data_IF_047028551910
#
_entry.id   IF_047028551910
#
_cell.length_a   1.000
_cell.length_b   1.000
_cell.length_c   1.000
_cell.angle_alpha   90.00
_cell.angle_beta   90.00
_cell.angle_gamma   90.00
#
_symmetry.space_group_name_H-M   'P 1'
#
loop_
_entity.id
_entity.type
_entity.pdbx_description
1 polymer ?
#
# COMPACT_ATOMS: atom_id res chain seq x y z
N UNK A 1 -42.26 40.64 54.01
CA UNK A 1 -42.78 39.47 54.99
C UNK A 1 -42.07 38.69 53.66
N UNK A 2 -41.00 38.04 54.18
CA UNK A 2 -39.93 37.29 53.49
C UNK A 2 -41.07 35.91 52.98
N UNK A 3 -40.17 35.32 51.86
CA UNK A 3 -39.35 33.77 51.70
C UNK A 3 -39.53 33.55 50.18
N UNK A 4 -38.08 33.90 49.55
CA UNK A 4 -37.75 32.52 49.50
C UNK A 4 -38.00 30.93 49.04
N UNK A 5 -37.64 30.50 47.49
CA UNK A 5 -37.70 29.02 47.03
C UNK A 5 -36.50 29.01 45.76
N UNK A 6 -35.47 28.94 46.50
CA UNK A 6 -34.39 29.14 44.54
C UNK A 6 -34.97 27.76 43.66
N UNK A 7 -34.93 28.26 42.51
CA UNK A 7 -34.77 26.78 42.02
C UNK A 7 -33.12 27.18 41.03
N UNK A 8 -32.53 26.13 41.26
CA UNK A 8 -31.56 25.87 40.07
C UNK A 8 -31.35 25.75 38.78
N UNK A 9 -30.99 26.34 37.88
CA UNK A 9 -30.68 26.55 36.24
C UNK A 9 -30.05 24.74 36.50
N UNK A 10 -30.39 23.64 35.99
CA UNK A 10 -29.37 22.69 35.12
C UNK A 10 -28.54 22.96 34.13
N UNK A 11 -27.16 23.02 35.29
CA UNK A 11 -25.82 22.96 33.95
C UNK A 11 -25.74 22.14 33.09
N UNK A 12 -26.06 22.35 31.86
CA UNK A 12 -25.93 21.32 30.22
C UNK A 12 -24.66 20.76 30.85
N UNK A 13 -24.24 19.40 29.78
CA UNK A 13 -23.14 18.57 30.47
C UNK A 13 -21.84 19.42 29.44
N UNK A 14 -21.25 19.41 29.94
CA UNK A 14 -20.03 19.69 29.64
C UNK A 14 -19.31 18.08 28.99
N UNK A 15 -19.69 18.07 27.74
CA UNK A 15 -19.38 16.40 26.78
C UNK A 15 -17.53 17.13 27.02
N UNK A 16 -16.68 16.91 28.10
CA UNK A 16 -15.33 17.06 28.18
C UNK A 16 -15.22 15.91 27.04
N UNK A 17 -15.05 16.45 25.94
CA UNK A 17 -14.10 16.26 24.60
C UNK A 17 -12.25 16.12 24.85
N UNK A 18 -12.10 15.29 25.72
CA UNK A 18 -10.67 14.76 26.15
C UNK A 18 -10.81 12.94 25.92
N UNK A 19 -10.79 13.13 24.23
CA UNK A 19 -10.51 11.72 23.54
C UNK A 19 -8.46 12.11 23.72
N UNK A 20 -8.20 11.39 24.15
CA UNK A 20 -7.38 10.76 24.68
C UNK A 20 -5.51 11.43 23.08
N UNK A 21 -5.49 12.44 23.36
CA UNK A 21 -4.29 13.01 22.15
C UNK A 21 -3.49 12.15 21.64
N UNK A 22 -2.90 11.20 22.71
CA UNK A 22 -1.91 9.94 21.99
C UNK A 22 -2.13 8.89 21.43
N UNK A 23 -3.55 8.66 21.24
CA UNK A 23 -4.53 7.80 20.55
C UNK A 23 -4.22 8.32 18.86
N UNK A 24 -4.63 9.89 19.03
CA UNK A 24 -4.97 10.51 17.68
C UNK A 24 -3.42 10.76 17.22
N UNK A 25 -2.73 11.21 17.63
CA UNK A 25 -1.31 11.06 17.40
C UNK A 25 -0.89 9.54 16.31
N UNK A 26 -1.35 8.46 17.54
CA UNK A 26 -1.02 7.28 16.33
C UNK A 26 -1.21 6.66 15.35
N UNK A 27 -2.74 6.96 15.45
CA UNK A 27 -3.77 6.65 14.40
C UNK A 27 -3.27 7.65 13.54
N UNK A 28 -3.19 8.93 13.67
CA UNK A 28 -2.72 9.77 12.48
C UNK A 28 -1.24 9.10 11.49
N UNK A 29 -0.39 8.92 12.70
CA UNK A 29 0.47 8.63 12.17
C UNK A 29 0.74 7.07 11.15
N UNK A 30 0.06 6.49 11.60
CA UNK A 30 0.10 5.33 10.70
C UNK A 30 -1.43 5.24 9.19
N UNK A 31 -1.70 6.87 9.26
CA UNK A 31 -2.56 6.95 7.66
C UNK A 31 -1.36 8.08 7.35
N UNK A 32 -0.12 8.50 8.18
CA UNK A 32 0.76 9.38 6.89
C UNK A 32 2.27 8.43 7.14
N UNK A 33 2.37 7.51 7.57
CA UNK A 33 3.35 7.19 7.48
C UNK A 33 3.47 5.55 7.77
N UNK A 34 4.80 4.29 7.02
CA UNK A 34 4.72 3.29 7.53
C UNK A 34 6.09 3.48 9.03
N UNK A 35 5.10 2.50 10.17
CA UNK A 35 5.88 2.24 10.92
C UNK A 35 6.80 0.55 10.80
N UNK A 36 7.84 1.07 10.61
CA UNK A 36 8.83 -0.22 10.90
C UNK A 36 9.51 -0.52 11.75
N UNK A 37 10.13 -1.30 12.29
CA UNK A 37 10.59 -1.47 13.68
C UNK A 37 11.85 -2.48 13.47
N UNK A 38 12.83 -1.86 13.00
CA UNK A 38 13.46 -2.54 12.39
C UNK A 38 14.80 -2.88 13.63
N UNK A 39 15.01 -4.18 14.03
CA UNK A 39 16.12 -4.98 14.61
C UNK A 39 17.17 -4.87 13.57
N UNK A 40 18.02 -3.63 13.75
CA UNK A 40 19.76 -3.63 13.26
C UNK A 40 20.17 -3.27 14.61
N UNK A 41 20.72 -3.99 15.39
CA UNK A 41 21.69 -4.15 16.59
C UNK A 41 21.03 -3.03 17.42
N UNK A 42 20.25 -2.32 17.27
CA UNK A 42 19.97 -1.64 18.66
C UNK A 42 18.23 -0.60 17.97
N UNK A 43 17.45 -1.06 18.94
CA UNK A 43 15.85 -1.14 18.76
C UNK A 43 15.52 0.04 18.87
N UNK A 44 15.85 1.17 17.50
CA UNK A 44 14.94 2.23 17.47
C UNK A 44 14.08 2.29 16.48
N UNK A 45 12.59 2.93 16.55
CA UNK A 45 11.88 3.14 15.50
C UNK A 45 12.22 3.93 14.78
N UNK A 46 11.80 3.52 13.28
CA UNK A 46 12.14 4.32 12.19
C UNK A 46 10.72 4.76 11.36
N UNK A 47 10.65 5.98 11.25
CA UNK A 47 9.33 6.27 10.30
C UNK A 47 10.05 6.11 9.35
N UNK A 48 8.96 5.37 8.26
CA UNK A 48 9.65 5.49 6.47
C UNK A 48 8.29 6.13 6.10
N UNK A 49 8.24 7.05 5.71
CA UNK A 49 7.35 7.91 4.97
C UNK A 49 7.10 7.98 3.14
N UNK A 50 6.29 7.90 2.39
CA UNK A 50 6.21 8.16 0.97
C UNK A 50 7.67 9.31 0.81
N UNK A 51 7.71 10.30 1.18
CA UNK A 51 8.34 10.87 1.26
C UNK A 51 9.97 10.71 1.01
N UNK A 52 10.37 10.21 2.18
CA UNK A 52 11.50 9.37 2.64
C UNK A 52 12.28 8.08 2.05
N UNK A 53 10.98 7.49 1.60
CA UNK A 53 11.14 6.50 0.83
C UNK A 53 11.41 6.88 -0.40
N UNK A 54 11.32 7.82 -0.83
CA UNK A 54 11.47 8.44 -2.43
C UNK A 54 12.73 8.77 -2.20
N UNK A 55 13.07 9.47 -1.12
CA UNK A 55 14.94 9.98 -1.22
C UNK A 55 15.51 8.82 -1.47
N UNK A 56 15.16 7.84 -0.06
CA UNK A 56 16.57 7.18 -0.16
C UNK A 56 16.49 6.11 -1.50
N UNK A 57 15.10 5.90 -2.52
CA UNK A 57 15.74 5.31 -3.69
C UNK A 57 15.88 6.50 -4.76
N UNK A 58 15.93 7.56 -4.62
CA UNK A 58 16.62 8.48 -5.49
C UNK A 58 18.02 8.48 -4.95
N UNK A 59 18.41 8.24 -3.85
CA UNK A 59 19.85 8.28 -3.51
C UNK A 59 20.63 7.12 -3.67
N UNK A 60 19.88 5.98 -3.59
CA UNK A 60 20.35 4.62 -4.38
C UNK A 60 20.50 4.82 -6.00
N UNK A 61 20.14 5.48 -6.27
CA UNK A 61 20.04 6.13 -8.13
C UNK A 61 19.12 4.96 -8.85
N UNK A 62 18.37 4.10 -8.11
CA UNK A 62 17.06 2.54 -8.86
C UNK A 62 16.87 3.23 -10.15
N UNK A 63 16.65 2.95 -11.01
CA UNK A 63 16.51 2.74 -12.54
C UNK A 63 14.44 2.98 -12.77
N UNK A 64 14.26 1.53 -11.65
CA UNK A 64 12.95 1.82 -11.21
C UNK A 64 12.33 1.66 -9.98
N UNK A 65 11.83 2.81 -9.25
CA UNK A 65 11.48 3.40 -7.91
C UNK A 65 10.58 2.90 -8.13
N UNK A 66 10.20 1.86 -6.76
CA UNK A 66 8.56 1.43 -5.85
C UNK A 66 8.16 2.26 -4.98
N UNK A 67 6.81 2.97 -5.23
CA UNK A 67 6.14 3.90 -4.67
C UNK A 67 6.14 3.14 -3.03
N UNK A 68 6.13 3.70 -1.67
CA UNK A 68 5.80 3.14 -0.76
C UNK A 68 4.27 2.91 -0.89
N UNK A 69 3.70 1.91 -0.49
CA UNK A 69 2.15 0.56 -0.04
C UNK A 69 1.93 0.37 1.46
N UNK A 70 0.67 0.40 1.30
CA UNK A 70 0.43 -0.01 2.62
C UNK A 70 -0.06 -1.71 2.28
N UNK A 71 0.13 -2.45 2.59
CA UNK A 71 0.01 -4.26 2.31
C UNK A 71 -0.07 -4.28 3.50
N UNK A 72 -1.72 -5.09 2.80
CA UNK A 72 -2.36 -6.40 3.76
C UNK A 72 -2.41 -7.22 2.90
N UNK A 73 -2.16 -8.49 3.96
CA UNK A 73 -2.26 -9.79 3.77
C UNK A 73 -3.56 -10.54 2.92
N UNK A 74 -3.31 -11.23 2.11
CA UNK A 74 -4.25 -11.86 1.15
C UNK A 74 -5.57 -12.15 1.82
N UNK A 75 -4.85 -13.03 2.97
CA UNK A 75 -6.42 -13.45 3.76
C UNK A 75 -7.02 -12.20 4.68
N UNK A 76 -6.29 -11.26 4.56
CA UNK A 76 -7.47 -10.62 5.61
C UNK A 76 -8.36 -9.95 4.64
N UNK A 77 -9.98 -10.02 5.45
CA UNK A 77 -11.13 -9.42 4.46
C UNK A 77 -11.31 -8.13 5.62
N UNK A 78 -12.74 -7.77 5.35
CA UNK A 78 -12.81 -6.50 6.02
C UNK A 78 -11.96 -4.93 5.70
N UNK A 79 -12.90 -3.86 6.64
CA UNK A 79 -12.59 -2.18 5.81
C UNK A 79 -11.00 -2.25 6.04
N UNK A 80 -10.41 -2.75 6.60
CA UNK A 80 -8.63 -2.77 6.57
C UNK A 80 -8.13 -3.00 5.42
N UNK A 81 -8.68 -3.38 4.42
CA UNK A 81 -7.79 -3.77 3.26
C UNK A 81 -8.61 -2.41 2.27
N UNK A 82 -10.13 -1.90 2.24
CA UNK A 82 -10.15 -0.83 1.48
C UNK A 82 -9.55 0.23 2.39
N UNK A 83 -8.88 0.77 3.23
CA UNK A 83 -8.30 1.54 4.49
C UNK A 83 -6.72 1.23 3.38
N UNK A 84 -6.72 0.41 3.71
CA UNK A 84 -4.76 0.15 2.70
C UNK A 84 -4.72 0.71 1.36
N UNK A 85 -6.08 0.31 0.53
CA UNK A 85 -6.02 0.22 -0.86
C UNK A 85 -5.83 1.91 -1.12
N UNK A 86 -6.71 2.88 -0.42
CA UNK A 86 -6.95 4.05 -0.65
C UNK A 86 -6.00 4.62 0.01
N UNK A 87 -5.16 4.56 1.20
CA UNK A 87 -3.84 4.81 1.85
C UNK A 87 -3.09 5.00 0.34
N UNK A 88 -2.53 3.76 -0.10
CA UNK A 88 -1.81 3.43 -1.04
C UNK A 88 -1.66 4.43 -2.08
N UNK A 89 -3.15 4.40 -2.37
CA UNK A 89 -3.44 5.61 -3.66
C UNK A 89 -2.97 7.24 -3.39
N UNK A 90 -3.13 7.34 -1.95
CA UNK A 90 -3.05 9.38 -1.72
C UNK A 90 -1.53 8.99 -1.52
N UNK A 91 -0.73 7.96 -1.05
CA UNK A 91 0.48 8.05 -0.91
C UNK A 91 1.24 7.44 -2.74
N UNK A 92 0.60 7.36 -3.98
CA UNK A 92 1.23 7.77 -5.00
C UNK A 92 1.51 9.29 -5.01
N UNK A 93 0.56 10.10 -4.98
CA UNK A 93 0.79 11.72 -5.48
C UNK A 93 1.71 12.34 -4.67
N UNK A 94 1.81 11.42 -3.56
CA UNK A 94 3.34 11.99 -2.03
C UNK A 94 4.38 11.29 -2.85
N UNK A 95 4.68 10.58 -3.37
CA UNK A 95 5.94 9.68 -4.00
C UNK A 95 6.18 10.64 -5.09
N UNK A 96 5.27 11.14 -6.29
CA UNK A 96 5.25 11.77 -7.40
C UNK A 96 5.78 12.86 -6.97
N UNK A 97 5.33 13.47 -5.97
CA UNK A 97 5.69 15.10 -5.85
C UNK A 97 6.87 15.47 -5.23
N UNK A 98 7.62 13.69 -4.63
CA UNK A 98 8.83 13.77 -3.45
C UNK A 98 9.94 13.27 -4.86
N UNK A 99 9.89 12.76 -6.09
CA UNK A 99 10.31 12.43 -6.71
C UNK A 99 11.37 13.45 -7.34
N UNK A 100 12.44 13.27 -7.58
CA UNK A 100 13.68 14.85 -7.89
C UNK A 100 14.37 14.32 -9.25
N UNK A 101 14.36 12.99 -9.98
CA UNK A 101 15.20 12.32 -11.15
C UNK A 101 14.26 11.96 -11.93
N UNK A 102 13.02 12.57 -12.59
CA UNK A 102 12.29 11.58 -13.46
C UNK A 102 12.69 11.40 -14.65
N UNK A 103 13.87 11.94 -15.19
CA UNK A 103 14.68 12.23 -16.44
C UNK A 103 15.48 10.33 -16.76
N UNK A 104 15.97 10.07 -15.02
CA UNK A 104 16.94 8.78 -14.99
C UNK A 104 15.87 7.65 -13.92
N UNK A 105 14.85 8.13 -13.73
CA UNK A 105 13.81 7.25 -12.45
C UNK A 105 12.73 6.94 -12.84
N UNK A 106 12.27 6.24 -12.92
CA UNK A 106 10.78 5.18 -13.23
C UNK A 106 10.21 5.09 -11.91
N UNK A 107 8.77 6.17 -11.62
CA UNK A 107 8.02 5.61 -10.38
C UNK A 107 7.03 4.09 -10.65
N UNK A 108 7.06 2.87 -10.21
CA UNK A 108 6.05 2.05 -10.84
C UNK A 108 5.22 2.34 -9.07
N UNK A 109 3.69 2.74 -9.45
CA UNK A 109 2.53 2.71 -9.18
C UNK A 109 2.30 0.82 -8.57
N UNK A 110 1.74 0.64 -7.19
CA UNK A 110 1.10 -0.33 -7.06
C UNK A 110 -0.39 -0.40 -6.43
N UNK A 111 -0.88 -1.85 -7.41
CA UNK A 111 -2.37 -2.22 -7.65
C UNK A 111 -2.25 -2.91 -6.22
N UNK A 112 -2.97 -2.47 -5.38
CA UNK A 112 -3.40 -2.74 -4.17
C UNK A 112 -5.07 -3.65 -4.38
N UNK A 113 -5.32 -3.86 -3.07
CA UNK A 113 -7.04 -4.32 -3.22
C UNK A 113 -7.16 -5.99 -2.55
N UNK A 114 -6.02 -6.59 -2.26
CA UNK A 114 -6.75 -8.12 -1.57
C UNK A 114 -6.88 -8.74 -3.10
N UNK A 115 -8.05 -9.87 -2.72
CA UNK A 115 -8.71 -10.54 -3.53
C UNK A 115 -10.47 -9.96 -3.70
N UNK A 116 -10.41 -8.82 -3.40
CA UNK A 116 -11.56 -8.16 -3.44
C UNK A 116 -11.65 -7.18 -5.23
N UNK A 117 -12.56 -7.79 -5.83
CA UNK A 117 -12.69 -7.53 -7.25
C UNK A 117 -12.91 -6.24 -7.20
N UNK A 118 -13.45 -5.12 -6.83
CA UNK A 118 -14.55 -3.69 -6.75
C UNK A 118 -13.04 -3.24 -6.40
N UNK A 119 -12.34 -3.14 -5.15
CA UNK A 119 -11.09 -2.55 -4.40
C UNK A 119 -9.81 -2.69 -5.89
N UNK A 120 -9.79 -3.86 -5.75
CA UNK A 120 -9.20 -3.76 -7.04
C UNK A 120 -8.83 -3.70 -8.11
N UNK A 121 -10.10 -3.16 -8.56
CA UNK A 121 -10.75 -2.53 -9.95
C UNK A 121 -10.43 -1.24 -9.46
N UNK A 122 -11.18 -0.34 -8.57
CA UNK A 122 -11.00 0.67 -8.39
C UNK A 122 -9.42 1.38 -7.96
N UNK A 123 -8.38 0.54 -7.40
CA UNK A 123 -6.86 0.79 -7.39
C UNK A 123 -6.13 0.47 -8.90
N UNK A 124 -6.31 0.12 -9.54
CA UNK A 124 -5.92 -0.09 -10.89
C UNK A 124 -6.80 1.62 -11.45
N UNK A 125 -7.76 1.62 -11.50
CA UNK A 125 -8.91 2.87 -12.47
C UNK A 125 -8.14 4.36 -11.67
N UNK A 126 -7.60 4.11 -10.28
CA UNK A 126 -7.41 5.06 -9.81
C UNK A 126 -5.63 5.52 -10.18
N UNK A 127 -4.87 4.43 -10.19
CA UNK A 127 -3.41 4.45 -10.50
C UNK A 127 -3.20 5.30 -11.71
N UNK A 128 -3.92 4.93 -12.74
CA UNK A 128 -4.08 5.01 -14.07
C UNK A 128 -4.50 6.50 -14.53
N UNK A 129 -4.78 7.00 -13.89
CA UNK A 129 -4.88 8.38 -13.61
C UNK A 129 -3.57 9.43 -13.84
N UNK A 130 -2.33 8.63 -13.61
CA UNK A 130 -1.20 9.79 -13.51
C UNK A 130 -0.47 8.94 -14.33
N UNK A 131 0.47 10.00 -14.66
CA UNK A 131 1.45 9.91 -15.96
C UNK A 131 2.61 9.02 -15.15
N UNK A 132 2.90 8.11 -15.74
CA UNK A 132 3.55 6.93 -14.48
C UNK A 132 4.20 6.01 -16.17
N UNK A 133 5.58 5.30 -16.11
CA UNK A 133 5.77 4.23 -17.23
C UNK A 133 5.73 3.31 -17.01
N UNK A 134 4.97 2.77 -15.68
CA UNK A 134 4.70 1.22 -15.59
C UNK A 134 3.83 1.34 -14.15
N UNK A 135 3.50 -0.01 -14.57
CA UNK A 135 2.71 -0.45 -12.97
C UNK A 135 3.35 -1.75 -12.08
N UNK A 136 2.89 -1.89 -11.17
CA UNK A 136 3.00 -3.39 -10.47
C UNK A 136 1.59 -3.79 -10.09
N UNK A 137 1.55 -4.94 -9.53
CA UNK A 137 0.64 -5.76 -9.14
C UNK A 137 0.81 -5.97 -7.63
N UNK A 138 0.98 -5.68 -6.67
CA UNK A 138 1.13 -6.18 -5.26
C UNK A 138 0.29 -7.01 -4.57
N UNK A 139 -0.08 -7.26 -3.28
CA UNK A 139 -0.92 -8.04 -2.62
C UNK A 139 -1.23 -9.53 -3.42
N UNK A 140 -0.49 -10.03 -3.55
CA UNK A 140 -0.45 -11.49 -4.69
C UNK A 140 -0.16 -12.68 -4.65
N UNK A 141 1.19 -12.63 -3.37
CA UNK A 141 1.93 -13.71 -2.71
C UNK A 141 1.77 -14.18 -1.11
N UNK A 142 0.06 -14.11 -0.74
CA UNK A 142 0.11 -14.09 0.97
C UNK A 142 -0.29 -15.30 1.06
N UNK A 143 -0.49 -16.10 0.50
CA UNK A 143 -1.12 -17.82 0.92
C UNK A 143 -2.69 -17.95 0.11
N UNK A 144 -2.95 -17.26 -0.96
CA UNK A 144 -4.20 -17.10 -1.65
C UNK A 144 -4.26 -18.45 -2.79
N UNK A 145 -5.48 -18.95 -2.96
CA UNK A 145 -5.81 -20.65 -3.86
C UNK A 145 -5.21 -19.71 -5.23
N UNK A 146 -5.21 -20.66 -6.24
CA UNK A 146 -4.26 -20.52 -7.64
C UNK A 146 -5.35 -19.86 -8.39
N UNK A 147 -6.74 -20.20 -8.51
CA UNK A 147 -7.52 -19.82 -8.91
C UNK A 147 -7.91 -18.23 -8.48
N UNK A 148 -7.89 -17.75 -6.89
CA UNK A 148 -8.14 -16.62 -6.68
C UNK A 148 -7.09 -15.67 -7.54
N UNK A 149 -5.92 -16.06 -7.34
CA UNK A 149 -4.36 -15.76 -7.74
C UNK A 149 -4.67 -15.03 -9.10
N UNK A 150 -4.92 -16.33 -10.02
CA UNK A 150 -4.86 -16.21 -11.54
C UNK A 150 -6.09 -14.98 -11.74
N UNK A 151 -7.31 -14.78 -11.49
CA UNK A 151 -8.48 -14.38 -11.09
C UNK A 151 -7.86 -12.58 -11.28
N UNK A 152 -6.90 -12.40 -10.16
CA UNK A 152 -6.91 -10.76 -9.55
C UNK A 152 -5.67 -10.72 -10.51
N UNK A 153 -4.58 -11.38 -10.77
CA UNK A 153 -3.74 -11.05 -12.27
C UNK A 153 -4.32 -10.51 -13.15
N UNK A 154 -4.60 -11.36 -13.96
CA UNK A 154 -6.00 -11.13 -14.98
C UNK A 154 -6.92 -9.92 -14.69
N UNK A 155 -7.50 -9.61 -13.63
CA UNK A 155 -8.54 -8.56 -13.56
C UNK A 155 -7.27 -7.16 -13.62
N UNK A 156 -6.48 -7.35 -13.16
CA UNK A 156 -5.56 -6.17 -12.48
C UNK A 156 -4.49 -5.65 -14.43
N UNK A 157 -4.15 -6.78 -15.06
CA UNK A 157 -4.09 -6.60 -16.39
C UNK A 157 -5.02 -6.01 -17.45
N UNK A 158 -6.15 -6.63 -17.26
CA UNK A 158 -7.43 -6.35 -18.31
C UNK A 158 -7.46 -4.26 -18.21
N UNK A 159 -7.18 -3.91 -17.02
CA UNK A 159 -7.36 -2.56 -16.85
C UNK A 159 -6.49 -1.77 -16.74
N UNK A 160 -5.04 -2.38 -16.57
CA UNK A 160 -3.34 -1.55 -16.31
C UNK A 160 -3.35 -1.18 -18.16
N UNK A 161 -3.30 -0.19 -18.78
CA UNK A 161 -2.49 0.02 -19.89
C UNK A 161 -1.65 -0.75 -20.76
N UNK A 162 -1.89 -1.33 -21.79
CA UNK A 162 -1.48 -2.74 -22.69
C UNK A 162 -0.08 -1.98 -23.30
N UNK A 163 0.41 -0.89 -23.04
CA UNK A 163 1.54 -0.04 -23.62
C UNK A 163 2.61 0.32 -22.91
N UNK A 164 2.08 0.12 -21.42
CA UNK A 164 3.15 0.23 -19.83
C UNK A 164 3.37 -1.16 -19.42
N UNK A 165 4.86 -1.61 -19.07
CA UNK A 165 5.04 -2.53 -18.29
C UNK A 165 4.08 -2.82 -17.09
N UNK A 166 3.65 -4.17 -17.24
CA UNK A 166 3.11 -4.84 -15.96
C UNK A 166 4.09 -5.72 -15.06
N UNK A 167 4.57 -4.90 -13.60
CA UNK A 167 5.21 -5.64 -12.92
C UNK A 167 4.40 -6.80 -11.64
N UNK A 168 4.37 -7.85 -11.69
CA UNK A 168 3.53 -8.81 -11.04
C UNK A 168 4.79 -9.07 -9.82
N UNK A 169 4.89 -8.61 -8.18
CA UNK A 169 5.70 -8.78 -7.44
C UNK A 169 5.39 -10.55 -6.83
N UNK A 170 6.51 -10.67 -6.27
CA UNK A 170 6.47 -11.81 -5.53
C UNK A 170 6.41 -13.36 -5.94
N UNK A 171 6.62 -13.10 -6.87
CA UNK A 171 6.18 -14.72 -8.37
C UNK A 171 6.89 -15.16 -8.36
N UNK A 172 7.21 -16.71 -8.34
CA UNK A 172 8.24 -17.30 -9.10
C UNK A 172 8.40 -18.78 -9.33
N UNK A 173 7.31 -19.29 -9.00
CA UNK A 173 6.95 -20.61 -9.42
C UNK A 173 6.82 -20.67 -10.99
N UNK A 174 7.51 -21.59 -11.85
CA UNK A 174 7.44 -21.88 -12.94
C UNK A 174 5.70 -21.64 -13.63
N UNK A 175 5.19 -22.56 -13.08
CA UNK A 175 4.05 -22.47 -13.62
C UNK A 175 3.04 -21.37 -13.25
N UNK A 176 3.53 -20.66 -12.40
CA UNK A 176 2.91 -19.17 -12.28
C UNK A 176 3.47 -18.09 -13.47
N UNK A 177 4.88 -18.30 -13.42
CA UNK A 177 5.04 -17.27 -14.83
C UNK A 177 4.91 -17.36 -15.59
N UNK A 178 4.36 -18.72 -16.54
CA UNK A 178 3.51 -19.19 -17.66
C UNK A 178 2.48 -18.39 -17.70
N UNK A 179 1.93 -18.90 -16.97
CA UNK A 179 0.37 -18.37 -16.75
C UNK A 179 0.50 -16.80 -16.94
N UNK A 180 0.81 -16.28 -15.54
CA UNK A 180 0.96 -14.60 -15.60
C UNK A 180 1.45 -13.81 -17.04
N UNK A 181 2.45 -14.41 -17.74
CA UNK A 181 2.53 -13.97 -19.20
C UNK A 181 1.96 -13.84 -20.28
N UNK A 182 1.30 -15.14 -20.10
CA UNK A 182 0.05 -15.55 -21.56
C UNK A 182 -1.52 -14.72 -20.59
N UNK A 183 -1.54 -14.34 -19.28
CA UNK A 183 -1.98 -13.18 -18.86
C UNK A 183 -1.93 -11.18 -19.22
N UNK A 184 -0.69 -11.32 -19.68
CA UNK A 184 -0.08 -9.80 -20.14
C UNK A 184 0.98 -9.36 -18.89
N UNK A 185 1.06 -9.71 -17.69
CA UNK A 185 2.81 -9.48 -16.95
C UNK A 185 3.81 -9.84 -17.51
N UNK A 186 4.84 -8.86 -17.72
CA UNK A 186 5.92 -8.86 -18.44
C UNK A 186 7.09 -8.80 -17.66
N UNK A 187 7.25 -7.92 -15.96
CA UNK A 187 8.06 -8.51 -14.88
C UNK A 187 7.82 -9.35 -13.62
N UNK A 188 8.75 -10.10 -13.05
CA UNK A 188 8.78 -10.97 -12.03
C UNK A 188 9.49 -10.25 -11.49
N UNK A 189 9.87 -11.27 -9.48
CA UNK A 189 10.79 -10.96 -8.94
C UNK A 189 10.50 -12.23 -8.26
N UNK A 190 11.14 -12.84 -7.60
CA UNK A 190 10.76 -13.68 -6.48
C UNK A 190 12.54 -14.02 -5.69
N UNK A 191 12.08 -14.47 -4.52
CA UNK A 191 13.39 -15.11 -3.95
C UNK A 191 13.15 -16.59 -4.25
N UNK A 192 12.07 -17.38 -4.79
CA UNK A 192 12.23 -19.11 -5.11
C UNK A 192 13.53 -19.56 -5.72
N UNK A 193 14.38 -19.09 -6.55
CA UNK A 193 15.21 -19.93 -7.40
C UNK A 193 16.60 -19.60 -6.18
N UNK A 194 16.76 -18.88 -5.13
CA UNK A 194 17.92 -18.56 -4.53
C UNK A 194 17.81 -19.52 -3.08
N UNK A 195 16.17 -19.38 -2.59
CA UNK A 195 15.79 -19.75 -1.75
C UNK A 195 15.98 -22.06 -1.19
N UNK A 196 15.77 -22.04 -3.12
CA UNK A 196 15.91 -23.40 -3.07
C UNK A 196 17.16 -24.02 -3.19
N UNK A 197 18.00 -23.36 -3.98
CA UNK A 197 19.21 -23.99 -4.56
C UNK A 197 19.64 -23.95 -3.08
N UNK A 198 20.25 -23.77 -1.97
CA UNK A 198 20.17 -23.49 -0.40
C UNK A 198 20.25 -24.80 0.29
N UNK A 199 19.03 -25.54 -0.55
CA UNK A 199 17.87 -26.37 0.28
C UNK A 199 17.80 -27.97 -0.38
N UNK A 200 19.45 -27.75 -1.18
CA UNK A 200 19.92 -29.70 -1.24
C UNK A 200 20.81 -29.77 -0.74
#
# INVERSE_FOLDING_TARGET
MENHLGKTTPSSPNLDLNLDLPILSSVAQHQTSALANYAFGVGSEVMLTPEHSIEIQNNIGADIVMQLDDVVRTTITGPRVEEAMYRTTRWLDRCLKAHKNPETQNIFPIVQGGLNIELRTQSALQLTKREVNGFAIGGLSGGESKDDFWKMVHLSTDILPEQKPRYLMGVGFAADLVVCCALGVDMFDCVFPTRTAVST
#
